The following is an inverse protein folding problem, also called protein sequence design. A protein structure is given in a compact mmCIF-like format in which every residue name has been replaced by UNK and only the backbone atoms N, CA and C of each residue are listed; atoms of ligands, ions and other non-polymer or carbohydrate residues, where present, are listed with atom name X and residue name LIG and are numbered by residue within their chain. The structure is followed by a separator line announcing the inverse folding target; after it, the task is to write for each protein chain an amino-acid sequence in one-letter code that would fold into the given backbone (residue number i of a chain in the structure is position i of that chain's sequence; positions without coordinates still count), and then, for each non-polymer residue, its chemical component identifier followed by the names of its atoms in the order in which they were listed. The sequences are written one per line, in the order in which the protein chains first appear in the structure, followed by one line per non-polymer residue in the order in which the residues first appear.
data_IF_723750300406
#
_entry.id   IF_723750300406
#
_cell.length_a   1.000
_cell.length_b   1.000
_cell.length_c   1.000
_cell.angle_alpha   90.00
_cell.angle_beta   90.00
_cell.angle_gamma   90.00
#
_symmetry.space_group_name_H-M   'P 1'
#
loop_
_entity.id
_entity.type
_entity.pdbx_description
1 polymer ?
#
# COMPACT_ATOMS: atom_id res chain seq x y z
N UNK A 1 -81.65 3.91 -84.73
CA UNK A 1 -82.96 4.88 -83.80
C UNK A 1 -82.36 6.35 -84.09
N UNK A 2 -83.09 7.11 -83.47
CA UNK A 2 -82.99 8.63 -83.76
C UNK A 2 -82.23 9.06 -82.08
N UNK A 3 -81.05 9.87 -82.65
CA UNK A 3 -80.07 10.14 -81.08
C UNK A 3 -80.88 11.50 -80.89
N UNK A 4 -81.25 11.93 -78.87
CA UNK A 4 -81.94 12.61 -78.47
C UNK A 4 -81.60 13.57 -78.63
N UNK A 5 -80.34 14.17 -79.40
CA UNK A 5 -79.45 14.99 -78.84
C UNK A 5 -79.26 15.91 -80.09
N UNK A 6 -79.03 15.19 -80.93
CA UNK A 6 -78.51 15.95 -82.48
C UNK A 6 -79.77 15.24 -83.77
N UNK A 7 -80.85 14.12 -83.29
CA UNK A 7 -81.83 13.73 -84.31
C UNK A 7 -81.32 13.05 -85.05
N UNK A 8 -80.10 12.99 -85.82
CA UNK A 8 -79.38 11.86 -86.43
C UNK A 8 -79.79 10.79 -86.40
N UNK A 9 -80.12 9.56 -86.97
CA UNK A 9 -80.13 8.43 -87.15
C UNK A 9 -78.38 7.45 -86.69
N UNK A 10 -78.80 7.00 -85.44
CA UNK A 10 -77.74 6.06 -84.74
C UNK A 10 -77.63 4.53 -85.57
N UNK A 11 -76.95 4.05 -86.41
CA UNK A 11 -76.26 3.44 -86.92
C UNK A 11 -76.52 1.93 -85.77
N UNK A 12 -76.73 0.65 -86.68
CA UNK A 12 -76.74 -0.54 -85.96
C UNK A 12 -74.74 -0.74 -85.32
N UNK A 13 -74.08 -0.24 -86.35
CA UNK A 13 -72.62 -0.55 -85.85
C UNK A 13 -72.41 1.10 -84.84
N UNK A 14 -72.89 1.87 -84.64
CA UNK A 14 -72.42 2.44 -83.90
C UNK A 14 -73.03 2.07 -82.34
N UNK A 15 -74.08 1.41 -82.42
CA UNK A 15 -74.53 1.09 -80.96
C UNK A 15 -73.62 -0.17 -80.62
N UNK A 16 -73.74 -0.86 -81.10
CA UNK A 16 -72.39 -1.81 -81.12
C UNK A 16 -71.02 -2.00 -80.60
N UNK A 17 -70.51 -0.77 -80.96
CA UNK A 17 -69.74 0.51 -80.93
C UNK A 17 -69.35 0.67 -79.66
N UNK A 18 -70.85 1.41 -79.41
CA UNK A 18 -70.46 1.87 -77.79
C UNK A 18 -70.88 1.11 -77.03
N UNK A 19 -71.96 0.12 -76.89
CA UNK A 19 -72.07 -1.00 -75.93
C UNK A 19 -70.58 -1.24 -75.80
N UNK A 20 -70.24 -1.89 -76.73
CA UNK A 20 -68.77 -2.64 -76.34
C UNK A 20 -67.76 -1.74 -75.82
N UNK A 21 -67.78 -0.19 -75.78
CA UNK A 21 -66.49 0.09 -75.15
C UNK A 21 -67.06 1.02 -73.71
N UNK A 22 -68.52 0.84 -73.43
CA UNK A 22 -68.80 0.59 -71.97
C UNK A 22 -68.32 -0.54 -71.33
N UNK A 23 -68.89 -1.95 -71.87
CA UNK A 23 -68.45 -3.13 -71.54
C UNK A 23 -66.68 -3.14 -70.99
N UNK A 24 -65.99 -2.77 -72.37
CA UNK A 24 -64.78 -3.42 -72.06
C UNK A 24 -63.89 -2.41 -70.98
N UNK A 25 -64.63 -1.04 -70.97
CA UNK A 25 -63.80 0.16 -69.97
C UNK A 25 -64.24 -0.58 -68.82
N UNK A 26 -65.64 -0.73 -68.32
CA UNK A 26 -65.59 -1.12 -67.54
C UNK A 26 -64.90 -2.54 -66.71
N UNK A 27 -65.03 -3.98 -67.84
CA UNK A 27 -64.46 -4.67 -67.51
C UNK A 27 -62.61 -4.66 -66.82
N UNK A 28 -62.04 -3.62 -67.53
CA UNK A 28 -61.00 -2.79 -67.13
C UNK A 28 -60.72 -2.34 -65.71
N UNK A 29 -61.92 -1.10 -65.94
CA UNK A 29 -61.72 -1.06 -64.04
C UNK A 29 -62.12 -1.99 -63.26
N UNK A 30 -62.61 -3.15 -63.46
CA UNK A 30 -63.16 -4.03 -61.96
C UNK A 30 -61.80 -5.00 -62.08
N UNK A 31 -60.83 -5.43 -62.87
CA UNK A 31 -59.61 -6.35 -63.64
C UNK A 31 -58.98 -5.09 -62.48
N UNK A 32 -58.70 -3.73 -62.53
CA UNK A 32 -58.02 -2.87 -61.60
C UNK A 32 -58.25 -3.09 -60.38
N UNK A 33 -59.37 -2.81 -59.89
CA UNK A 33 -60.01 -3.00 -58.70
C UNK A 33 -59.68 -4.30 -57.91
N UNK A 34 -59.67 -5.27 -58.30
CA UNK A 34 -59.47 -6.45 -57.91
C UNK A 34 -57.94 -6.89 -57.61
N UNK A 35 -57.62 -6.32 -58.30
CA UNK A 35 -55.68 -6.42 -58.61
C UNK A 35 -55.18 -5.60 -57.79
N UNK A 36 -55.70 -4.32 -57.41
CA UNK A 36 -55.98 -4.02 -56.52
C UNK A 36 -56.22 -4.40 -54.49
N UNK A 37 -57.47 -5.15 -54.73
CA UNK A 37 -58.04 -5.66 -53.18
C UNK A 37 -56.53 -7.07 -53.14
N UNK A 38 -56.69 -7.72 -54.22
CA UNK A 38 -55.59 -8.93 -53.95
C UNK A 38 -54.26 -8.05 -53.23
N UNK A 39 -53.96 -6.99 -53.91
CA UNK A 39 -52.11 -6.12 -53.23
C UNK A 39 -52.43 -6.25 -51.67
N UNK A 40 -53.90 -5.14 -51.55
CA UNK A 40 -54.01 -4.87 -50.00
C UNK A 40 -53.92 -6.22 -49.26
N UNK A 41 -54.72 -7.28 -49.52
CA UNK A 41 -55.13 -8.75 -48.90
C UNK A 41 -53.69 -9.27 -48.59
N UNK A 42 -52.47 -9.30 -49.73
CA UNK A 42 -51.33 -9.67 -49.60
C UNK A 42 -50.06 -8.27 -47.95
N UNK A 43 -50.20 -7.31 -48.26
CA UNK A 43 -50.11 -5.93 -47.67
C UNK A 43 -50.40 -6.67 -46.52
N UNK A 44 -51.56 -7.30 -45.95
CA UNK A 44 -52.17 -7.27 -44.35
C UNK A 44 -51.95 -8.57 -43.73
N UNK A 45 -51.51 -9.91 -44.91
CA UNK A 45 -51.07 -10.69 -44.57
C UNK A 45 -48.99 -10.47 -43.81
N UNK A 46 -48.80 -10.00 -45.01
CA UNK A 46 -47.23 -9.60 -44.54
C UNK A 46 -46.84 -9.17 -43.49
N UNK A 47 -47.96 -7.67 -43.33
CA UNK A 47 -47.81 -7.20 -42.35
C UNK A 47 -48.09 -7.80 -40.94
N UNK A 48 -48.66 -8.47 -40.63
CA UNK A 48 -48.81 -9.75 -39.70
C UNK A 48 -48.00 -10.39 -39.92
N UNK A 49 -47.20 -10.99 -40.37
CA UNK A 49 -45.97 -12.11 -40.32
C UNK A 49 -44.66 -11.19 -39.75
N UNK A 50 -44.80 -10.46 -40.15
CA UNK A 50 -43.14 -9.71 -40.05
C UNK A 50 -43.01 -9.14 -39.20
N UNK A 51 -43.86 -7.91 -38.86
CA UNK A 51 -43.95 -6.99 -37.35
C UNK A 51 -43.78 -7.71 -36.37
N UNK A 52 -42.96 -8.54 -35.49
CA UNK A 52 -42.83 -8.98 -34.43
C UNK A 52 -41.23 -8.56 -33.98
N UNK A 53 -41.30 -8.15 -32.83
CA UNK A 53 -39.93 -8.28 -31.84
C UNK A 53 -39.74 -9.53 -31.17
N UNK A 54 -38.92 -10.47 -30.75
CA UNK A 54 -38.45 -11.29 -29.93
C UNK A 54 -37.00 -10.85 -29.28
N UNK A 55 -37.85 -10.62 -28.15
CA UNK A 55 -36.91 -9.68 -26.80
C UNK A 55 -36.08 -10.71 -25.63
N UNK A 56 -36.07 -12.24 -26.26
CA UNK A 56 -35.11 -12.62 -26.04
C UNK A 56 -34.16 -13.08 -26.37
N UNK A 57 -33.40 -13.07 -27.62
CA UNK A 57 -32.25 -12.58 -28.60
C UNK A 57 -31.50 -11.05 -27.68
N UNK A 58 -31.64 -10.42 -26.53
CA UNK A 58 -31.32 -9.57 -26.20
C UNK A 58 -30.63 -9.05 -24.85
N UNK A 59 -29.69 -8.52 -24.62
CA UNK A 59 -29.84 -8.53 -23.08
C UNK A 59 -30.50 -7.63 -22.03
N UNK A 60 -31.01 -8.35 -21.03
CA UNK A 60 -32.36 -7.33 -20.57
C UNK A 60 -32.25 -5.96 -20.06
N UNK A 61 -30.93 -5.77 -19.90
CA UNK A 61 -31.04 -3.75 -20.20
C UNK A 61 -31.64 -3.23 -21.41
N UNK A 62 -32.01 -3.88 -22.14
CA UNK A 62 -32.69 -3.63 -23.76
C UNK A 62 -34.43 -3.42 -23.68
N UNK A 63 -34.64 -4.89 -22.67
CA UNK A 63 -36.10 -5.18 -22.21
C UNK A 63 -37.12 -4.17 -22.41
N UNK A 64 -37.06 -3.18 -21.35
CA UNK A 64 -37.55 -2.05 -21.09
C UNK A 64 -37.97 -0.95 -22.78
N UNK A 65 -37.36 -0.84 -23.25
CA UNK A 65 -36.77 -0.37 -24.40
C UNK A 65 -37.38 -0.97 -25.68
N UNK A 66 -37.14 -2.29 -25.68
CA UNK A 66 -37.73 -3.25 -26.79
C UNK A 66 -39.05 -3.26 -26.25
N UNK A 67 -39.74 -3.19 -25.42
CA UNK A 67 -41.09 -3.41 -24.64
C UNK A 67 -41.98 -2.23 -25.45
N UNK A 68 -41.53 -1.20 -25.37
CA UNK A 68 -41.87 0.39 -25.17
C UNK A 68 -42.16 0.49 -27.06
N UNK A 69 -41.10 -0.05 -27.76
CA UNK A 69 -40.79 -0.17 -29.37
C UNK A 69 -42.05 -1.06 -29.74
N UNK A 70 -41.99 -2.53 -29.47
CA UNK A 70 -43.40 -3.56 -29.77
C UNK A 70 -44.56 -2.56 -29.29
N UNK A 71 -44.61 -2.05 -28.16
CA UNK A 71 -46.16 -1.26 -28.11
C UNK A 71 -46.14 -0.50 -28.83
N UNK A 72 -45.41 0.29 -29.38
CA UNK A 72 -45.42 1.48 -30.47
C UNK A 72 -45.65 0.52 -32.13
N UNK A 73 -45.31 -0.23 -32.07
CA UNK A 73 -44.71 -1.27 -33.32
C UNK A 73 -46.55 -1.57 -33.38
N UNK A 74 -46.72 -2.60 -32.67
CA UNK A 74 -48.00 -2.49 -32.65
C UNK A 74 -49.46 -1.91 -32.58
N UNK A 75 -49.42 -0.40 -32.10
CA UNK A 75 -50.15 0.62 -32.77
C UNK A 75 -50.29 1.17 -34.11
N UNK A 76 -48.85 1.55 -34.48
CA UNK A 76 -48.64 1.94 -36.05
C UNK A 76 -49.28 0.81 -37.42
N UNK A 77 -48.84 -0.23 -36.73
CA UNK A 77 -49.34 -1.38 -37.41
C UNK A 77 -50.86 -1.49 -37.42
N UNK A 78 -51.43 -1.07 -36.60
CA UNK A 78 -52.96 -1.66 -36.23
C UNK A 78 -53.52 -0.54 -37.04
N UNK A 79 -53.13 0.77 -36.84
CA UNK A 79 -53.32 2.14 -37.64
C UNK A 79 -53.44 1.93 -39.20
N UNK A 80 -52.34 1.17 -39.52
CA UNK A 80 -51.67 0.81 -41.28
C UNK A 80 -53.09 0.21 -41.79
N UNK A 81 -53.24 -1.30 -41.07
CA UNK A 81 -54.40 -1.67 -41.05
C UNK A 81 -56.03 -1.51 -41.04
N UNK A 82 -56.03 -0.07 -40.72
CA UNK A 82 -57.11 0.51 -41.04
C UNK A 82 -57.36 1.45 -41.87
N UNK A 83 -55.84 1.74 -42.01
CA UNK A 83 -56.48 2.47 -43.89
C UNK A 83 -56.06 1.56 -44.64
N UNK A 84 -55.48 0.30 -44.72
CA UNK A 84 -55.79 -0.84 -45.70
C UNK A 84 -56.88 -0.82 -46.30
N UNK A 85 -57.83 -1.32 -44.68
CA UNK A 85 -59.07 -1.64 -44.45
C UNK A 85 -60.28 -0.36 -45.36
N UNK A 86 -59.87 0.51 -45.29
CA UNK A 86 -60.53 1.92 -45.45
C UNK A 86 -60.09 1.78 -47.10
N UNK A 87 -59.25 1.63 -47.49
CA UNK A 87 -59.11 1.14 -49.01
C UNK A 87 -59.99 0.22 -49.80
N UNK A 88 -60.06 -0.66 -49.02
CA UNK A 88 -60.10 -2.07 -49.52
C UNK A 88 -61.88 -1.96 -49.79
N UNK A 89 -62.34 -1.16 -48.48
CA UNK A 89 -64.00 -0.66 -48.16
C UNK A 89 -64.16 0.10 -49.42
N UNK A 90 -63.41 1.28 -49.74
CA UNK A 90 -64.06 2.32 -50.99
C UNK A 90 -63.40 1.41 -52.31
N UNK A 91 -62.70 0.60 -52.57
CA UNK A 91 -62.84 -0.28 -53.70
C UNK A 91 -63.74 -1.00 -53.63
N UNK A 92 -64.23 -1.76 -52.47
CA UNK A 92 -65.18 -2.72 -52.93
C UNK A 92 -66.22 -1.71 -53.05
N UNK A 93 -67.14 -0.26 -52.49
CA UNK A 93 -67.64 0.45 -52.88
C UNK A 93 -68.11 0.73 -54.30
N UNK A 94 -66.55 0.91 -54.88
CA UNK A 94 -66.61 1.53 -56.39
C UNK A 94 -67.00 0.35 -57.27
N UNK A 95 -66.38 -0.88 -57.00
CA UNK A 95 -66.66 -1.63 -57.69
C UNK A 95 -68.23 -2.14 -57.62
N UNK A 96 -69.15 -2.16 -56.59
CA UNK A 96 -70.45 -2.08 -56.43
C UNK A 96 -71.00 -1.26 -57.51
N UNK A 97 -70.56 0.25 -57.50
CA UNK A 97 -71.60 0.70 -58.31
C UNK A 97 -70.10 1.99 -59.61
N UNK A 98 -69.97 1.19 -60.65
CA UNK A 98 -69.60 1.40 -61.46
C UNK A 98 -69.48 2.60 -62.31
N UNK A 99 -70.97 3.20 -62.44
CA UNK A 99 -71.53 3.58 -63.67
C UNK A 99 -71.12 4.96 -62.82
N UNK A 100 -71.39 5.35 -61.05
CA UNK A 100 -71.76 6.31 -60.66
C UNK A 100 -70.53 7.05 -60.39
N UNK A 101 -70.05 8.40 -59.96
CA UNK A 101 -68.95 8.47 -59.50
C UNK A 101 -68.70 8.54 -57.56
N UNK A 102 -67.79 8.34 -57.35
CA UNK A 102 -67.45 8.27 -56.05
C UNK A 102 -66.26 9.46 -55.53
N UNK A 103 -66.32 10.08 -54.23
CA UNK A 103 -65.42 10.64 -54.03
C UNK A 103 -64.73 9.74 -53.38
N UNK A 104 -63.06 9.84 -53.35
CA UNK A 104 -62.48 9.33 -52.60
C UNK A 104 -62.16 10.27 -50.91
N UNK A 105 -61.82 9.48 -50.28
CA UNK A 105 -61.40 9.53 -48.74
C UNK A 105 -59.92 9.20 -48.88
N UNK A 106 -59.04 10.41 -48.24
CA UNK A 106 -57.46 9.94 -48.39
C UNK A 106 -57.82 9.51 -46.78
N UNK A 107 -56.88 8.31 -46.75
CA UNK A 107 -56.44 7.67 -45.58
C UNK A 107 -54.78 8.45 -45.11
N UNK A 108 -55.07 8.39 -43.49
CA UNK A 108 -53.37 8.50 -43.44
C UNK A 108 -52.23 7.51 -43.61
N UNK A 109 -51.14 8.21 -43.49
CA UNK A 109 -50.14 7.72 -44.31
C UNK A 109 -49.30 7.40 -43.38
N UNK A 110 -49.01 6.39 -42.30
CA UNK A 110 -48.03 5.53 -41.33
C UNK A 110 -46.84 5.61 -41.96
N UNK A 111 -46.29 5.34 -42.90
CA UNK A 111 -45.01 5.14 -43.48
C UNK A 111 -44.11 5.84 -42.69
N UNK A 112 -43.69 7.08 -42.36
CA UNK A 112 -42.91 7.37 -41.82
C UNK A 112 -43.16 7.28 -39.97
N UNK A 113 -43.86 6.69 -39.49
CA UNK A 113 -43.96 6.31 -38.32
C UNK A 113 -43.35 4.87 -38.02
N UNK A 114 -43.33 3.93 -39.23
CA UNK A 114 -42.84 2.53 -39.05
C UNK A 114 -41.81 2.72 -39.68
N UNK A 115 -41.49 3.79 -40.42
CA UNK A 115 -40.15 4.17 -40.59
C UNK A 115 -39.04 4.59 -39.52
N UNK A 116 -39.54 5.29 -38.80
CA UNK A 116 -39.16 5.74 -37.03
C UNK A 116 -38.38 4.90 -36.33
N UNK A 117 -40.07 3.75 -36.06
CA UNK A 117 -39.90 2.89 -35.49
C UNK A 117 -38.79 1.75 -35.69
N UNK A 118 -38.82 1.56 -36.95
CA UNK A 118 -37.59 0.70 -37.74
C UNK A 118 -36.19 0.57 -37.35
N UNK A 119 -36.20 2.17 -37.71
CA UNK A 119 -34.48 2.79 -37.35
C UNK A 119 -34.48 2.88 -36.12
N UNK A 120 -35.23 3.30 -34.88
CA UNK A 120 -34.95 2.93 -33.62
C UNK A 120 -34.61 1.55 -33.12
N UNK A 121 -35.33 0.13 -33.89
CA UNK A 121 -34.72 -0.61 -33.84
C UNK A 121 -33.70 -0.99 -34.37
N UNK A 122 -33.05 -0.66 -35.08
CA UNK A 122 -32.27 -1.03 -35.90
C UNK A 122 -30.93 -0.35 -34.88
N UNK A 123 -30.84 0.59 -34.33
CA UNK A 123 -30.08 1.20 -33.28
C UNK A 123 -29.93 0.81 -32.31
N UNK A 124 -31.30 -0.15 -31.76
CA UNK A 124 -31.14 -0.92 -30.36
C UNK A 124 -30.24 -2.32 -30.46
N UNK A 125 -30.63 -2.80 -32.14
CA UNK A 125 -29.74 -3.88 -32.47
C UNK A 125 -27.80 -3.47 -32.42
N UNK A 126 -27.82 -2.61 -33.24
CA UNK A 126 -26.36 -1.92 -33.15
C UNK A 126 -25.71 -1.49 -31.22
N UNK A 127 -27.01 -0.84 -30.57
CA UNK A 127 -25.98 -0.87 -29.21
C UNK A 127 -26.09 -2.21 -28.65
N UNK A 128 -26.56 -3.18 -29.05
CA UNK A 128 -26.75 -4.62 -28.43
C UNK A 128 -25.44 -5.34 -28.61
N UNK A 129 -25.16 -5.39 -30.07
CA UNK A 129 -23.78 -5.87 -30.82
C UNK A 129 -22.59 -4.86 -30.05
N UNK A 130 -22.56 -3.86 -30.41
CA UNK A 130 -21.63 -3.23 -29.33
C UNK A 130 -21.27 -3.58 -27.94
N UNK A 131 -22.63 -3.76 -27.69
CA UNK A 131 -22.34 -4.13 -25.74
C UNK A 131 -22.07 -5.69 -25.41
N UNK A 132 -22.51 -6.65 -26.44
CA UNK A 132 -21.81 -7.51 -26.80
C UNK A 132 -19.78 -7.53 -26.84
N UNK A 133 -19.85 -6.50 -27.09
CA UNK A 133 -18.65 -6.30 -27.55
C UNK A 133 -17.60 -5.86 -26.42
N UNK A 134 -18.39 -5.07 -25.43
CA UNK A 134 -17.71 -4.32 -24.84
C UNK A 134 -18.16 -5.10 -23.08
N UNK A 135 -18.86 -6.34 -23.37
CA UNK A 135 -19.03 -7.19 -21.57
C UNK A 135 -17.85 -7.47 -21.36
N UNK A 136 -16.87 -7.94 -22.22
CA UNK A 136 -15.81 -8.41 -21.10
C UNK A 136 -14.79 -7.15 -20.62
N UNK A 137 -14.94 -6.06 -21.13
CA UNK A 137 -13.99 -5.15 -20.38
C UNK A 137 -14.43 -4.39 -19.38
N UNK A 138 -16.16 -4.65 -19.49
CA UNK A 138 -17.40 -4.19 -18.41
C UNK A 138 -17.20 -5.14 -17.27
N UNK A 139 -17.08 -6.31 -17.09
CA UNK A 139 -16.99 -7.34 -16.50
C UNK A 139 -15.80 -7.80 -15.74
N UNK A 140 -14.48 -7.09 -16.55
CA UNK A 140 -12.76 -6.80 -15.67
C UNK A 140 -13.13 -5.39 -15.04
N UNK A 141 -13.77 -4.22 -15.70
CA UNK A 141 -13.47 -3.27 -15.15
C UNK A 141 -14.26 -3.62 -13.37
N UNK A 142 -15.99 -4.20 -13.13
CA UNK A 142 -16.30 -4.43 -12.82
C UNK A 142 -15.90 -5.23 -11.93
N UNK A 143 -14.92 -6.23 -11.68
CA UNK A 143 -14.12 -7.28 -11.14
C UNK A 143 -13.01 -6.49 -10.05
N UNK A 144 -12.24 -5.53 -11.01
CA UNK A 144 -11.02 -4.81 -10.19
C UNK A 144 -11.65 -3.50 -9.88
N UNK A 145 -12.86 -2.96 -9.43
CA UNK A 145 -13.87 -1.63 -8.79
C UNK A 145 -14.03 -2.81 -7.66
N UNK A 146 -14.85 -3.68 -7.17
CA UNK A 146 -14.98 -4.70 -6.56
C UNK A 146 -14.14 -4.99 -5.72
N UNK A 147 -13.19 -5.20 -6.31
CA UNK A 147 -11.94 -6.01 -5.42
C UNK A 147 -10.76 -4.88 -4.91
N UNK A 148 -11.09 -3.46 -5.53
CA UNK A 148 -10.28 -2.12 -4.77
C UNK A 148 -11.72 -1.88 -3.34
N UNK A 149 -12.68 -1.98 -3.48
CA UNK A 149 -13.67 -1.56 -2.83
C UNK A 149 -13.27 -2.52 -1.65
N UNK A 150 -13.28 -4.55 -1.74
CA UNK A 150 -13.01 -5.14 -0.40
C UNK A 150 -11.99 -4.72 -0.38
N UNK A 151 -10.59 -4.22 -0.79
CA UNK A 151 -9.15 -3.93 -0.10
C UNK A 151 -9.53 -2.26 0.47
N UNK A 152 -10.04 -1.01 0.30
CA UNK A 152 -10.89 -0.45 0.81
C UNK A 152 -11.16 -0.55 2.61
N UNK A 153 -12.24 -1.36 2.26
CA UNK A 153 -12.70 -1.51 3.50
C UNK A 153 -12.27 -2.41 4.83
N UNK A 154 -11.63 -3.43 4.12
CA UNK A 154 -10.38 -4.63 4.83
C UNK A 154 -9.34 -2.90 5.20
N UNK A 155 -8.90 -2.25 4.97
CA UNK A 155 -8.07 -0.96 5.08
C UNK A 155 -8.46 -0.18 6.13
N UNK A 156 -9.78 0.24 6.17
CA UNK A 156 -10.64 0.50 6.98
C UNK A 156 -10.72 -0.15 8.56
N UNK A 157 -10.96 -1.42 8.06
CA UNK A 157 -11.40 -2.41 9.40
C UNK A 157 -10.15 -2.63 10.25
N UNK A 158 -9.27 -2.69 9.38
CA UNK A 158 -7.86 -2.51 10.13
C UNK A 158 -6.81 -1.66 10.96
N UNK A 159 -8.34 -0.31 10.93
CA UNK A 159 -7.84 0.98 11.01
C UNK A 159 -6.33 1.47 10.10
N UNK A 160 -5.92 1.14 9.44
CA UNK A 160 -4.50 0.75 8.75
C UNK A 160 -3.64 2.43 9.07
N UNK A 161 -4.04 3.60 8.78
CA UNK A 161 -3.39 4.36 9.04
C UNK A 161 -3.09 4.65 10.41
N UNK A 162 -4.11 4.81 11.56
CA UNK A 162 -3.58 4.91 12.55
C UNK A 162 -2.05 3.63 13.21
N UNK A 163 -2.39 2.44 12.38
CA UNK A 163 -1.04 1.79 12.64
C UNK A 163 -0.17 2.21 11.74
N UNK A 164 0.42 2.57 10.66
CA UNK A 164 1.21 3.12 10.34
C UNK A 164 1.68 4.43 11.12
N UNK A 165 1.12 5.27 11.93
CA UNK A 165 1.25 6.05 12.50
C UNK A 165 1.94 5.72 13.58
N UNK A 166 1.21 4.55 14.29
CA UNK A 166 1.85 3.70 15.72
C UNK A 166 3.56 3.58 15.43
N UNK A 167 3.30 2.55 14.20
CA UNK A 167 4.30 2.09 13.77
C UNK A 167 5.60 2.95 13.62
N UNK A 168 5.42 4.48 13.10
CA UNK A 168 6.41 5.56 12.83
C UNK A 168 6.80 6.13 14.75
N UNK A 169 6.07 6.31 15.14
CA UNK A 169 5.90 6.91 16.67
C UNK A 169 6.48 5.72 17.46
N UNK A 170 6.84 4.24 17.16
CA UNK A 170 7.55 3.39 17.95
C UNK A 170 8.50 3.45 17.27
N UNK A 171 9.05 3.91 16.07
CA UNK A 171 10.20 4.17 15.50
C UNK A 171 11.20 4.99 16.43
N UNK A 172 10.67 6.18 16.41
CA UNK A 172 10.67 7.34 16.97
C UNK A 172 11.52 7.02 18.48
N UNK A 173 10.63 6.99 18.89
CA UNK A 173 10.72 6.20 20.83
C UNK A 173 12.06 4.97 20.31
N UNK A 174 12.34 4.37 19.98
CA UNK A 174 12.97 3.54 19.60
C UNK A 174 14.61 4.06 19.21
N UNK A 175 14.43 4.92 18.51
CA UNK A 175 15.91 5.69 18.05
C UNK A 175 15.84 6.29 19.33
N UNK A 176 15.07 7.69 19.86
CA UNK A 176 15.81 8.25 21.00
C UNK A 176 16.28 7.13 22.34
N UNK A 177 15.52 6.70 22.79
CA UNK A 177 16.09 5.48 23.43
C UNK A 177 17.54 4.68 23.33
N UNK A 178 17.42 4.75 21.95
CA UNK A 178 19.11 4.11 21.47
C UNK A 178 20.15 4.83 21.68
N UNK A 179 20.10 6.09 21.49
CA UNK A 179 21.16 7.21 21.42
C UNK A 179 20.81 7.61 22.50
N UNK A 180 20.33 7.69 23.69
CA UNK A 180 20.49 7.56 25.01
C UNK A 180 20.87 6.75 25.74
N UNK A 181 20.86 5.36 25.31
CA UNK A 181 21.69 4.33 25.75
C UNK A 181 22.91 4.53 25.23
N UNK A 182 23.33 4.83 23.98
CA UNK A 182 24.66 4.73 23.10
C UNK A 182 25.38 6.10 24.27
N UNK A 183 24.72 7.10 24.73
CA UNK A 183 25.24 8.55 25.14
C UNK A 183 25.43 7.70 26.55
N UNK A 184 24.99 7.21 27.27
CA UNK A 184 25.37 6.36 28.65
C UNK A 184 25.87 5.82 29.05
N UNK A 185 26.30 4.70 27.79
CA UNK A 185 27.78 3.89 27.75
C UNK A 185 28.66 4.62 27.56
N UNK A 186 28.97 5.43 26.25
CA UNK A 186 29.96 6.64 26.36
C UNK A 186 30.69 7.34 27.76
N UNK A 187 29.78 7.47 28.25
CA UNK A 187 30.00 8.22 29.68
C UNK A 187 30.12 6.94 30.36
N UNK A 188 29.75 6.04 30.40
CA UNK A 188 30.24 4.60 31.61
C UNK A 188 32.00 3.86 31.51
N UNK A 189 32.24 4.23 29.98
CA UNK A 189 33.57 4.12 29.34
C UNK A 189 34.34 5.00 29.64
N UNK A 190 34.11 6.53 29.52
CA UNK A 190 34.89 7.23 29.96
C UNK A 190 35.34 7.52 31.83
N UNK A 191 34.26 7.63 32.51
CA UNK A 191 34.13 7.19 33.98
C UNK A 191 35.11 6.22 34.08
N UNK A 192 35.26 4.54 33.78
CA UNK A 192 35.53 3.42 33.70
C UNK A 192 37.26 3.82 33.56
N UNK A 193 37.66 4.86 32.88
CA UNK A 193 39.09 4.99 32.09
C UNK A 193 39.50 6.02 32.81
N UNK A 194 38.41 7.08 33.38
CA UNK A 194 39.30 8.13 34.59
C UNK A 194 39.44 7.03 36.00
N UNK A 195 38.49 6.47 36.39
CA UNK A 195 38.73 5.58 37.26
C UNK A 195 40.02 4.23 36.96
N UNK A 196 40.48 4.05 36.20
CA UNK A 196 41.73 3.12 35.65
C UNK A 196 42.63 4.25 35.86
N UNK A 197 42.78 5.21 35.44
CA UNK A 197 43.88 6.26 35.63
C UNK A 197 44.17 6.50 36.66
N UNK A 198 43.23 7.09 37.84
CA UNK A 198 43.22 7.31 39.37
C UNK A 198 43.67 6.35 39.83
N UNK A 199 43.80 4.99 39.84
CA UNK A 199 44.18 3.76 39.61
C UNK A 199 45.73 3.52 39.89
N UNK A 200 45.95 4.08 38.70
CA UNK A 200 47.24 4.22 37.90
C UNK A 200 48.13 5.40 38.93
N UNK A 201 47.41 6.75 39.42
CA UNK A 201 48.24 7.54 39.64
C UNK A 201 48.34 7.32 41.74
N UNK A 202 47.07 6.38 41.71
CA UNK A 202 47.36 5.79 43.31
C UNK A 202 48.62 4.67 43.62
N UNK A 203 49.03 4.18 42.66
CA UNK A 203 49.84 2.86 42.71
C UNK A 203 51.34 3.13 42.28
N UNK A 204 51.61 4.93 42.41
CA UNK A 204 52.76 5.09 42.51
C UNK A 204 53.95 4.33 43.35
N UNK A 205 54.31 3.75 42.20
CA UNK A 205 55.52 2.16 43.80
C UNK A 205 56.60 3.51 44.07
N UNK A 206 56.75 4.67 43.34
CA UNK A 206 57.49 5.36 43.22
C UNK A 206 57.62 5.86 44.62
N UNK A 207 56.48 6.34 45.02
CA UNK A 207 56.50 7.02 46.48
C UNK A 207 56.76 6.31 47.46
N UNK A 208 56.21 4.44 47.29
CA UNK A 208 56.58 3.46 48.25
C UNK A 208 57.57 3.63 48.80
N UNK A 209 58.57 3.55 47.81
CA UNK A 209 60.28 3.35 47.91
C UNK A 209 60.64 4.91 48.53
N UNK A 210 60.06 5.91 48.09
CA UNK A 210 60.59 7.15 48.48
C UNK A 210 60.13 7.32 49.67
N UNK A 211 58.88 6.72 50.49
CA UNK A 211 59.05 6.85 51.92
C UNK A 211 59.66 5.51 52.84
N UNK A 212 59.96 4.83 52.28
CA UNK A 212 60.88 3.69 52.33
C UNK A 212 62.32 4.11 53.05
N UNK A 213 62.31 4.99 51.92
CA UNK A 213 63.93 5.99 51.79
C UNK A 213 63.66 7.21 53.01
N UNK A 214 62.97 7.71 53.41
CA UNK A 214 62.60 8.70 54.60
C UNK A 214 63.12 7.79 55.87
N UNK A 215 62.42 6.83 56.00
CA UNK A 215 62.91 5.77 57.53
C UNK A 215 64.07 5.61 57.45
N UNK A 216 64.57 4.80 56.64
CA UNK A 216 65.99 4.45 56.22
C UNK A 216 67.05 5.30 56.07
N UNK A 217 66.28 7.17 56.21
CA UNK A 217 67.64 7.96 55.78
C UNK A 217 67.64 8.42 57.71
N UNK A 218 66.23 8.92 58.06
CA UNK A 218 66.21 10.20 59.15
C UNK A 218 66.60 9.51 60.45
N UNK A 219 66.25 8.13 60.48
CA UNK A 219 66.48 7.43 61.69
C UNK A 219 67.60 6.39 61.69
N UNK A 220 68.67 6.20 60.87
CA UNK A 220 69.93 5.57 60.66
C UNK A 220 71.24 6.35 60.48
N UNK A 221 70.89 7.72 60.24
CA UNK A 221 71.96 8.41 60.40
C UNK A 221 73.19 8.60 59.38
N UNK A 222 73.73 7.27 58.24
CA UNK A 222 74.38 6.78 57.89
C UNK A 222 73.48 6.49 55.83
N UNK A 223 74.30 6.93 54.91
CA UNK A 223 73.38 6.18 53.71
C UNK A 223 73.99 4.89 53.13
N UNK A 224 73.78 4.20 54.18
CA UNK A 224 73.88 2.70 53.88
C UNK A 224 73.39 1.33 53.12
N UNK A 225 72.25 1.74 52.97
CA UNK A 225 70.67 1.73 52.14
C UNK A 225 70.27 2.14 51.66
N UNK A 226 69.43 1.97 50.63
CA UNK A 226 68.13 2.84 49.49
C UNK A 226 67.62 2.39 49.16
N UNK A 227 66.23 2.27 48.95
CA UNK A 227 65.61 1.48 47.96
C UNK A 227 65.62 2.38 46.58
N UNK A 228 65.49 1.78 45.42
CA UNK A 228 65.03 2.15 44.41
C UNK A 228 63.93 1.28 43.27
N UNK A 229 63.20 2.26 43.37
CA UNK A 229 61.80 1.01 42.31
C UNK A 229 62.69 1.62 41.04
N UNK A 230 63.27 0.22 40.43
CA UNK A 230 63.33 0.60 38.91
C UNK A 230 61.74 -0.03 38.17
N UNK A 231 61.93 0.81 36.76
CA UNK A 231 61.04 0.71 36.23
C UNK A 231 61.14 -0.66 35.21
N UNK A 232 60.95 -1.35 35.55
CA UNK A 232 60.91 -2.79 34.63
C UNK A 232 59.85 -3.12 33.04
N UNK A 233 60.94 -3.32 32.35
CA UNK A 233 60.28 -3.74 31.04
C UNK A 233 59.55 -5.35 31.36
N UNK A 234 58.21 -4.90 31.35
CA UNK A 234 57.58 -6.11 31.05
C UNK A 234 57.66 -6.79 29.62
N UNK A 235 57.57 -8.02 29.61
CA UNK A 235 56.97 -8.69 28.31
C UNK A 235 55.76 -7.96 27.51
N UNK A 236 54.81 -7.44 28.44
CA UNK A 236 54.38 -6.87 27.01
C UNK A 236 54.21 -4.93 28.00
N UNK A 237 53.73 -4.01 26.70
CA UNK A 237 54.37 -2.46 27.58
C UNK A 237 53.06 -2.14 28.51
N UNK A 238 51.70 -2.99 28.43
CA UNK A 238 50.61 -2.65 29.79
C UNK A 238 51.04 -3.02 31.11
N UNK A 239 51.92 -3.78 31.19
CA UNK A 239 52.21 -4.18 32.72
C UNK A 239 53.54 -3.77 33.08
N UNK A 240 53.52 -2.59 33.33
CA UNK A 240 55.24 -1.91 33.63
C UNK A 240 54.79 -2.67 35.45
N UNK A 241 56.16 -3.95 35.31
CA UNK A 241 56.26 -4.34 36.70
C UNK A 241 57.31 -3.61 37.57
N UNK A 242 57.12 -2.58 38.85
CA UNK A 242 58.39 -2.07 39.41
C UNK A 242 59.03 -3.04 39.87
N UNK A 243 60.68 -2.97 39.95
CA UNK A 243 61.09 -4.10 40.75
C UNK A 243 62.10 -2.75 41.97
N UNK A 244 61.96 -3.25 43.11
CA UNK A 244 62.98 -2.68 44.39
C UNK A 244 64.11 -2.88 44.09
N UNK A 245 65.53 -2.48 44.00
CA UNK A 245 66.63 -2.95 44.09
C UNK A 245 67.10 -2.46 45.17
N UNK A 246 68.01 -2.52 46.40
CA UNK A 246 68.65 -2.28 47.33
C UNK A 246 69.73 -2.10 46.85
N UNK A 247 70.08 -0.55 47.50
CA UNK A 247 71.32 0.24 46.48
C UNK A 247 72.33 0.36 48.06
N UNK A 248 73.41 -0.04 48.43
CA UNK A 248 74.62 0.50 48.72
C UNK A 248 75.36 1.39 48.89
N UNK A 249 75.82 2.54 49.07
CA UNK A 249 76.69 3.18 48.76
C UNK A 249 76.90 3.47 47.20
N UNK A 250 75.86 3.62 46.32
CA UNK A 250 75.67 4.08 44.84
C UNK A 250 75.53 2.79 44.47
N UNK A 251 75.74 1.24 44.34
CA UNK A 251 76.02 0.16 44.04
C UNK A 251 74.73 -1.06 44.49
N UNK A 252 74.44 -1.73 44.13
CA UNK A 252 73.60 -2.64 43.89
C UNK A 252 74.08 -3.70 45.19
N UNK A 253 73.08 -4.04 45.73
CA UNK A 253 73.45 -4.96 47.35
C UNK A 253 73.40 -6.26 46.86
N UNK A 254 74.13 -7.62 47.17
CA UNK A 254 73.99 -8.72 46.88
C UNK A 254 73.63 -9.79 47.95
N UNK A 255 74.48 -9.25 49.42
CA UNK A 255 74.85 -9.94 50.80
C UNK A 255 74.29 -8.78 51.50
N UNK A 256 73.18 -8.90 52.42
CA UNK A 256 72.53 -8.39 53.35
C UNK A 256 72.56 -9.14 54.74
N UNK A 257 73.54 -8.41 55.60
CA UNK A 257 72.26 -8.92 56.82
C UNK A 257 71.30 -9.27 57.29
N UNK A 258 71.22 -10.60 57.95
CA UNK A 258 70.00 -10.77 58.87
C UNK A 258 69.40 -9.47 59.47
N UNK A 259 70.21 -8.71 60.20
CA UNK A 259 69.24 -7.17 60.74
C UNK A 259 69.19 -6.30 59.93
N UNK A 260 69.93 -6.33 58.19
CA UNK A 260 69.91 -5.14 57.32
C UNK A 260 68.38 -5.74 56.84
N UNK A 261 67.86 -7.33 56.66
CA UNK A 261 66.89 -7.88 55.74
C UNK A 261 66.06 -7.53 56.86
N UNK A 262 65.85 -7.56 57.85
CA UNK A 262 64.92 -7.40 59.10
C UNK A 262 64.44 -6.07 59.36
N UNK A 263 65.31 -4.88 58.95
CA UNK A 263 65.09 -3.82 59.19
C UNK A 263 64.40 -3.18 57.99
N UNK A 264 65.03 -4.07 57.17
CA UNK A 264 64.46 -3.05 55.35
C UNK A 264 62.80 -3.69 55.85
N UNK A 265 62.36 -4.97 56.40
CA UNK A 265 61.48 -5.00 56.12
C UNK A 265 60.10 -4.35 56.98
N UNK A 266 60.89 -4.15 58.03
CA UNK A 266 60.30 -3.34 58.89
C UNK A 266 60.21 -1.63 58.71
N UNK A 267 60.71 -1.44 57.96
CA UNK A 267 60.92 -0.25 57.21
C UNK A 267 59.72 -0.18 55.91
N UNK A 268 59.60 -1.03 55.12
CA UNK A 268 58.80 -1.55 54.62
C UNK A 268 57.36 -1.80 54.92
N UNK A 269 57.03 -2.15 55.64
CA UNK A 269 55.79 -2.78 56.81
C UNK A 269 55.13 -1.67 57.52
N UNK A 270 56.50 -0.74 57.75
CA UNK A 270 55.50 0.91 58.36
C UNK A 270 54.98 1.88 57.37
N UNK A 271 55.83 1.95 56.02
CA UNK A 271 55.08 2.45 54.79
C UNK A 271 54.03 2.09 54.27
N UNK A 272 54.12 0.82 54.46
CA UNK A 272 52.48 0.48 54.21
C UNK A 272 51.41 0.58 55.08
N UNK A 273 52.21 0.90 56.02
CA UNK A 273 50.68 1.57 56.98
C UNK A 273 49.98 2.74 56.39
N UNK A 274 51.03 4.05 55.97
CA UNK A 274 50.70 4.75 55.29
C UNK A 274 49.94 4.49 53.85
N UNK A 275 49.45 3.38 53.83
CA UNK A 275 48.73 3.16 52.26
C UNK A 275 47.11 3.59 52.27
N UNK A 276 46.67 3.77 51.34
CA UNK A 276 45.42 4.08 51.03
C UNK A 276 44.39 3.03 51.51
N UNK A 277 44.97 1.55 51.41
CA UNK A 277 44.25 0.37 52.21
C UNK A 277 44.16 0.45 53.81
N UNK A 278 44.98 1.51 54.37
CA UNK A 278 45.56 0.85 55.96
C UNK A 278 45.35 2.63 56.98
N UNK A 279 45.84 3.65 56.04
CA UNK A 279 45.96 4.73 56.61
C UNK A 279 44.94 5.75 57.53
N UNK A 280 43.64 5.08 57.15
CA UNK A 280 42.45 5.61 57.51
C UNK A 280 41.74 4.71 58.79
N UNK A 281 42.44 3.55 58.61
CA UNK A 281 41.68 2.58 59.68
C UNK A 281 42.16 1.78 60.76
N UNK A 282 42.95 2.76 61.42
CA UNK A 282 43.70 2.83 62.53
C UNK A 282 44.28 1.31 63.22
N UNK A 283 44.98 0.72 61.89
CA UNK A 283 44.78 -0.58 62.51
C UNK A 283 45.57 -0.89 63.86
N UNK A 284 45.15 -2.16 64.36
CA UNK A 284 45.62 -2.61 66.11
C UNK A 284 47.35 -3.65 65.25
N UNK A 285 48.25 -3.21 65.42
CA UNK A 285 49.11 -3.32 65.04
C UNK A 285 49.84 -4.36 65.77
N UNK A 286 50.05 -5.82 66.01
CA UNK A 286 50.61 -7.30 66.62
C UNK A 286 52.17 -7.13 66.01
N UNK A 287 53.14 -7.25 67.32
CA UNK A 287 54.24 -7.45 66.39
C UNK A 287 54.97 -8.19 67.59
N UNK A 288 55.01 -9.78 67.20
CA UNK A 288 56.04 -11.17 67.73
C UNK A 288 57.20 -10.55 67.68
N UNK A 289 58.50 -10.58 68.66
CA UNK A 289 59.38 -10.11 68.96
C UNK A 289 60.25 -9.49 68.17
N UNK A 290 60.48 -8.55 67.84
CA UNK A 290 60.57 -7.91 66.43
C UNK A 290 61.76 -8.03 66.62
N UNK A 291 62.93 -8.31 67.45
CA UNK A 291 64.54 -8.28 67.90
C UNK A 291 65.37 -9.32 68.15
N UNK A 292 65.17 -10.49 67.40
CA UNK A 292 66.25 -11.36 67.09
C UNK A 292 67.10 -10.82 66.29
N UNK A 293 68.48 -11.47 66.52
CA UNK A 293 69.52 -11.43 66.06
C UNK A 293 70.34 -9.68 65.71
N UNK A 294 69.82 -8.76 66.26
CA UNK A 294 70.22 -7.39 66.15
C UNK A 294 70.87 -6.64 67.17
N UNK A 295 72.05 -5.55 66.78
CA UNK A 295 72.90 -5.13 67.35
C UNK A 295 72.28 -3.96 68.36
N UNK A 296 72.73 -3.48 69.76
CA UNK A 296 72.37 -2.97 70.63
C UNK A 296 71.61 -1.51 69.96
N UNK A 297 72.69 -1.04 68.99
CA UNK A 297 72.03 0.52 68.46
C UNK A 297 70.60 -0.37 67.73
N UNK A 298 70.63 -0.76 66.74
CA UNK A 298 68.88 -1.34 66.32
C UNK A 298 67.91 -1.17 67.01
N UNK A 299 68.14 -1.88 68.08
CA UNK A 299 67.35 -2.22 69.52
C UNK A 299 66.57 -0.78 69.54
N UNK A 300 67.02 0.47 70.12
CA UNK A 300 67.05 1.49 70.54
C UNK A 300 66.45 2.25 69.27
N UNK A 301 66.21 2.12 68.06
CA UNK A 301 65.99 2.75 66.82
C UNK A 301 64.48 2.37 66.38
N UNK A 302 64.54 0.97 67.12
CA UNK A 302 62.68 0.37 66.40
C UNK A 302 62.18 0.90 67.71
N UNK A 303 62.40 0.74 68.81
CA UNK A 303 61.70 1.58 69.82
C UNK A 303 61.42 3.01 69.84
N UNK A 304 62.81 3.83 69.03
CA UNK A 304 61.77 5.69 68.68
C UNK A 304 61.17 5.10 67.26
N UNK A 305 61.09 4.15 66.69
CA UNK A 305 59.91 4.02 65.00
C UNK A 305 58.23 4.35 65.79
N UNK A 306 58.37 3.35 67.11
CA UNK A 306 56.74 2.82 67.53
C UNK A 306 56.13 4.01 68.97
N UNK A 307 56.88 5.31 68.93
CA UNK A 307 56.49 6.19 69.72
C UNK A 307 56.37 7.30 69.27
#
# INVERSE_FOLDING_TARGET
EKCAFCDNEISSERWAELDKHFDEESELLEKSIDALLAKIETENQTVHAVLTIDQSVFYSKFYSQLTALDCRLKAATKDYQLALGNLAKQLKARKGDILNAKDYESVDDDTAKLTQIWQEYSDLCAQSELFSSSLADEQTKAKADLRLKEVAEYLLTIDYQTQLNSIETLQQKRDEAQQAQEAINANITKKQAQVTAKKRELNDEEKGAKKVNEYLNNFFGHQFLTLEAKKGEGPTQEVKRIRFEVIRDGKKAYHLSEGECSLLAFCYFLAKLDDVATKDSKPIIWIDDPISSLDGNHIFFIYSLLN
#
